data_IF_197530657109
#
_entry.id   IF_197530657109
#
_cell.length_a   1.000
_cell.length_b   1.000
_cell.length_c   1.000
_cell.angle_alpha   90.00
_cell.angle_beta   90.00
_cell.angle_gamma   90.00
#
_symmetry.space_group_name_H-M   'P 1'
#
loop_
_entity.id
_entity.type
_entity.pdbx_description
1 polymer ?
#
# COMPACT_ATOMS: atom_id res chain seq x y z
N UNK A 1 10.01 36.66 -1.31
CA UNK A 1 8.85 36.88 -1.85
C UNK A 1 7.82 36.80 -1.05
N UNK A 2 7.50 37.38 -0.69
CA UNK A 2 5.96 37.42 0.08
C UNK A 2 5.18 37.37 -0.65
N UNK A 3 4.67 37.14 -1.64
CA UNK A 3 3.01 36.73 -2.25
C UNK A 3 1.92 36.34 -1.24
N UNK A 4 1.34 37.40 -1.04
CA UNK A 4 0.01 37.32 0.25
C UNK A 4 -1.15 36.27 -1.02
N UNK A 5 -1.08 34.94 -0.22
CA UNK A 5 -1.54 34.33 -0.76
C UNK A 5 -2.69 33.90 0.26
N UNK A 6 -3.93 34.31 0.12
CA UNK A 6 -5.27 34.43 0.96
C UNK A 6 -5.20 32.75 0.62
N UNK A 7 -6.22 31.97 1.82
CA UNK A 7 -6.68 30.82 1.50
C UNK A 7 -7.59 30.77 0.60
N UNK A 8 -8.12 31.14 -0.60
CA UNK A 8 -8.80 31.08 -1.59
C UNK A 8 -8.43 30.16 -2.45
N UNK A 9 -7.33 29.72 -2.56
CA UNK A 9 -6.68 28.34 -3.46
C UNK A 9 -7.52 27.25 -2.72
N UNK A 10 -6.99 27.19 -1.14
CA UNK A 10 -7.23 26.36 -0.50
C UNK A 10 -8.77 25.82 -0.74
N UNK A 11 -10.03 27.24 -0.35
CA UNK A 11 -10.79 26.91 -0.46
C UNK A 11 -11.33 26.75 -1.65
N UNK A 12 -10.86 27.12 -2.95
CA UNK A 12 -11.34 26.66 -4.35
C UNK A 12 -11.01 24.98 -4.47
N UNK A 13 -9.88 24.62 -4.11
CA UNK A 13 -9.54 23.22 -3.61
C UNK A 13 -10.44 22.54 -3.10
N UNK A 14 -11.41 22.52 -1.94
CA UNK A 14 -12.11 22.22 -1.42
C UNK A 14 -13.79 22.41 -1.93
N UNK A 15 -14.27 23.27 -2.39
CA UNK A 15 -15.23 23.42 -3.60
C UNK A 15 -15.29 22.50 -4.48
N UNK A 16 -14.18 22.76 -5.13
CA UNK A 16 -14.40 21.38 -6.52
C UNK A 16 -14.58 20.11 -6.29
N UNK A 17 -12.88 19.53 -4.69
CA UNK A 17 -13.12 18.41 -4.01
C UNK A 17 -14.74 17.78 -3.78
N UNK A 18 -15.48 18.15 -3.21
CA UNK A 18 -17.05 18.04 -2.80
C UNK A 18 -17.77 17.93 -3.70
N UNK A 19 -17.29 17.71 -5.06
CA UNK A 19 -18.11 17.19 -6.04
C UNK A 19 -17.96 16.25 -6.75
N UNK A 20 -16.25 15.51 -6.53
CA UNK A 20 -16.09 14.21 -7.19
C UNK A 20 -15.61 13.45 -5.71
N UNK A 21 -14.88 14.11 -4.75
CA UNK A 21 -14.86 12.73 -3.40
C UNK A 21 -16.04 12.23 -2.07
N UNK A 22 -15.68 11.35 -1.62
CA UNK A 22 -16.29 11.11 -0.37
C UNK A 22 -15.77 11.79 0.63
N UNK A 23 -16.73 11.95 1.58
CA UNK A 23 -16.49 12.83 2.83
C UNK A 23 -15.29 12.44 3.40
N UNK A 24 -14.82 10.87 3.79
CA UNK A 24 -13.72 10.31 4.40
C UNK A 24 -12.14 10.71 3.15
N UNK A 25 -12.71 11.06 1.68
CA UNK A 25 -11.14 11.34 1.18
C UNK A 25 -11.25 12.56 1.65
N UNK A 26 -12.69 13.48 1.37
CA UNK A 26 -12.26 14.94 1.88
C UNK A 26 -11.98 14.98 3.33
N UNK A 27 -12.15 14.70 4.36
CA UNK A 27 -11.48 14.37 5.53
C UNK A 27 -10.01 14.27 5.30
N UNK A 28 -9.48 13.29 4.90
CA UNK A 28 -7.93 13.04 4.51
C UNK A 28 -7.05 14.14 3.72
N UNK A 29 -7.68 14.55 2.97
CA UNK A 29 -7.59 15.99 1.88
C UNK A 29 -7.28 16.74 3.15
N UNK A 30 -8.04 17.34 3.70
CA UNK A 30 -8.06 18.03 4.39
C UNK A 30 -7.08 18.51 5.75
N UNK A 31 -6.78 16.93 6.40
CA UNK A 31 -5.89 16.83 7.29
C UNK A 31 -4.50 16.57 6.54
N UNK A 32 -4.42 15.86 5.46
CA UNK A 32 -3.12 16.91 4.74
C UNK A 32 -2.72 18.12 4.15
N UNK A 33 -3.46 19.21 3.98
CA UNK A 33 -3.64 20.58 4.04
C UNK A 33 -3.13 21.12 5.41
N UNK A 34 -3.53 20.91 6.36
CA UNK A 34 -3.14 21.22 7.63
C UNK A 34 -1.89 20.58 7.71
N UNK A 35 -1.52 19.55 7.31
CA UNK A 35 0.39 18.89 7.67
C UNK A 35 1.39 19.57 7.01
N UNK A 36 0.71 19.78 5.33
CA UNK A 36 1.57 20.33 4.65
C UNK A 36 1.45 21.50 3.91
N UNK A 37 0.79 22.33 3.99
CA UNK A 37 0.54 23.77 3.34
C UNK A 37 0.24 24.85 4.18
N UNK A 38 0.66 25.79 3.81
CA UNK A 38 0.70 27.07 4.75
C UNK A 38 -0.76 27.70 4.52
N UNK A 39 -1.92 27.64 5.75
CA UNK A 39 -3.32 27.93 5.83
C UNK A 39 -3.00 29.00 6.71
N UNK A 40 -3.53 30.12 6.60
CA UNK A 40 -3.85 31.12 7.72
C UNK A 40 -5.07 31.41 8.79
N UNK A 41 -6.14 30.63 7.67
CA UNK A 41 -6.93 30.56 9.13
C UNK A 41 -8.02 28.86 8.76
N UNK A 42 -6.95 27.76 9.46
CA UNK A 42 -7.59 26.46 9.21
C UNK A 42 -9.52 26.32 10.11
N UNK A 43 -9.73 26.96 11.12
CA UNK A 43 -10.84 27.17 11.37
C UNK A 43 -11.98 27.77 10.62
N UNK A 44 -11.60 28.71 9.78
CA UNK A 44 -12.56 29.24 8.92
C UNK A 44 -13.09 28.45 7.34
N UNK A 45 -11.61 27.58 7.43
CA UNK A 45 -11.96 26.81 6.55
C UNK A 45 -12.84 25.34 6.67
N UNK A 46 -12.67 24.93 8.38
CA UNK A 46 -13.25 23.81 9.12
C UNK A 46 -14.51 24.23 9.01
N UNK A 47 -15.54 25.54 9.59
CA UNK A 47 -16.61 26.06 9.42
C UNK A 47 -17.17 25.91 8.24
N UNK A 48 -16.52 26.09 7.39
CA UNK A 48 -17.06 26.57 5.89
C UNK A 48 -17.68 24.80 5.77
N UNK A 49 -16.98 23.58 6.02
CA UNK A 49 -16.72 22.29 4.96
C UNK A 49 -16.93 21.24 5.73
N UNK A 50 -16.96 21.64 7.39
CA UNK A 50 -17.35 20.65 8.27
C UNK A 50 -18.98 19.71 8.09
N UNK A 51 -19.62 20.68 7.28
CA UNK A 51 -20.94 19.56 6.60
C UNK A 51 -20.91 18.39 6.06
N UNK A 52 -19.98 18.72 4.60
CA UNK A 52 -19.35 18.26 3.30
C UNK A 52 -18.36 17.06 3.99
N UNK A 53 -17.45 17.56 5.02
CA UNK A 53 -16.33 16.70 5.73
C UNK A 53 -17.07 15.85 6.75
N UNK A 54 -18.43 15.77 7.27
CA UNK A 54 -18.93 14.99 7.67
C UNK A 54 -20.14 14.36 7.64
N UNK A 55 -20.75 14.05 6.65
CA UNK A 55 -21.54 14.12 5.39
C UNK A 55 -22.39 12.17 5.93
N UNK A 56 -21.13 11.59 5.04
CA UNK A 56 -21.01 10.37 6.00
C UNK A 56 -21.71 9.81 7.19
N UNK A 57 -20.81 10.41 8.28
CA UNK A 57 -21.87 10.44 10.09
C UNK A 57 -23.08 11.34 9.99
N UNK A 58 -23.27 12.00 9.52
CA UNK A 58 -24.13 13.23 9.46
C UNK A 58 -25.31 11.64 9.31
N UNK A 59 -25.70 11.10 8.00
CA UNK A 59 -26.48 10.37 7.27
C UNK A 59 -26.16 9.30 8.40
N UNK A 60 -25.33 8.89 9.30
CA UNK A 60 -25.34 7.38 9.86
C UNK A 60 -26.19 7.83 11.64
N UNK A 61 -25.87 8.57 11.98
CA UNK A 61 -25.70 9.47 13.04
C UNK A 61 -27.57 9.84 13.42
N UNK A 62 -27.42 10.72 12.57
CA UNK A 62 -29.03 11.47 12.50
C UNK A 62 -28.69 12.30 13.79
N UNK A 63 -27.16 12.98 13.87
CA UNK A 63 -26.94 13.93 15.12
C UNK A 63 -25.43 14.79 14.33
N UNK A 64 -25.55 16.01 13.93
CA UNK A 64 -25.20 17.06 13.56
C UNK A 64 -23.63 17.30 14.52
N UNK A 65 -24.11 17.78 15.86
CA UNK A 65 -22.73 17.72 16.62
C UNK A 65 -22.21 16.63 16.64
N UNK A 66 -22.57 15.25 17.18
CA UNK A 66 -21.80 14.24 17.42
C UNK A 66 -20.97 13.71 16.04
N UNK A 67 -21.77 14.14 14.49
CA UNK A 67 -21.11 13.94 13.30
C UNK A 67 -19.94 15.15 12.82
N UNK A 68 -19.84 16.16 13.55
CA UNK A 68 -18.89 16.87 13.71
C UNK A 68 -18.24 16.61 14.43
N UNK A 69 -18.37 15.90 16.06
CA UNK A 69 -17.53 15.54 16.78
C UNK A 69 -16.67 14.40 16.42
N UNK A 70 -17.29 13.04 15.12
CA UNK A 70 -16.36 12.35 15.02
C UNK A 70 -15.06 12.89 13.83
N UNK A 71 -15.67 13.75 12.81
CA UNK A 71 -15.08 14.01 11.95
C UNK A 71 -14.01 14.73 12.43
N UNK A 72 -13.87 15.74 13.19
CA UNK A 72 -12.57 16.08 14.51
C UNK A 72 -11.94 15.36 14.82
N UNK A 73 -12.26 14.05 15.58
CA UNK A 73 -11.52 12.69 16.47
C UNK A 73 -10.89 12.67 15.02
N UNK A 74 -11.70 11.98 13.77
CA UNK A 74 -10.62 11.19 12.66
C UNK A 74 -9.72 12.41 12.38
N UNK A 75 -9.55 13.56 11.89
CA UNK A 75 -8.50 14.62 11.40
C UNK A 75 -7.72 14.90 12.70
N UNK A 76 -8.43 14.29 14.08
CA UNK A 76 -6.74 14.60 15.60
C UNK A 76 -6.36 13.20 15.12
N UNK A 77 -6.37 12.33 15.17
CA UNK A 77 -6.11 10.70 14.63
C UNK A 77 -4.81 11.16 13.94
N UNK A 78 -5.20 11.39 12.58
CA UNK A 78 -4.68 11.98 11.65
C UNK A 78 -3.01 12.46 11.83
N UNK A 79 -3.58 13.66 12.46
CA UNK A 79 -2.29 14.59 12.66
C UNK A 79 -1.36 13.92 13.78
N UNK A 80 -1.88 13.19 14.98
CA UNK A 80 -1.01 12.56 15.73
C UNK A 80 -0.26 11.65 15.38
N UNK A 81 -0.17 11.24 13.76
CA UNK A 81 0.47 10.17 13.27
C UNK A 81 1.54 10.97 12.76
N UNK A 82 1.87 12.25 12.66
CA UNK A 82 2.74 13.64 12.73
C UNK A 82 3.66 13.97 13.85
N UNK A 83 3.05 13.61 14.94
CA UNK A 83 2.83 14.30 16.63
C UNK A 83 2.23 15.38 16.62
N UNK A 84 1.17 15.91 15.57
CA UNK A 84 0.28 16.89 15.88
C UNK A 84 -0.73 17.20 15.84
N UNK A 85 -1.64 17.76 16.36
CA UNK A 85 -3.46 18.07 17.01
C UNK A 85 -3.64 18.47 16.59
N UNK A 86 -5.77 18.85 16.51
CA UNK A 86 -6.26 19.48 16.29
C UNK A 86 -6.08 21.22 16.60
N UNK A 87 -5.40 21.16 17.95
CA UNK A 87 -5.30 22.39 18.78
C UNK A 87 -3.69 23.05 18.07
N UNK A 88 -3.43 22.66 17.50
CA UNK A 88 -1.96 22.87 16.74
C UNK A 88 -2.67 24.39 15.74
N UNK A 89 -3.83 23.69 15.31
CA UNK A 89 -4.26 23.83 13.92
C UNK A 89 -5.83 25.44 14.55
N UNK A 90 -6.13 25.87 15.44
CA UNK A 90 -6.85 26.27 16.39
C UNK A 90 -8.38 25.31 16.39
N UNK A 91 -8.50 24.35 15.72
CA UNK A 91 -9.66 23.30 15.75
C UNK A 91 -10.21 22.82 17.26
N UNK A 92 -11.30 22.42 16.98
CA UNK A 92 -11.76 22.09 18.32
C UNK A 92 -11.01 20.88 18.76
N UNK A 93 -10.81 20.50 19.86
CA UNK A 93 -10.84 18.62 20.34
C UNK A 93 -11.76 18.19 20.52
N UNK A 94 -11.66 16.56 19.24
CA UNK A 94 -12.81 15.54 20.14
C UNK A 94 -13.28 15.43 21.17
N UNK A 95 -14.67 15.49 21.80
CA UNK A 95 -15.01 15.12 23.21
C UNK A 95 -14.95 13.71 23.09
N UNK A 96 -15.18 13.12 24.18
CA UNK A 96 -14.74 11.08 24.39
C UNK A 96 -16.31 11.20 24.81
N UNK A 97 -16.59 9.65 24.66
CA UNK A 97 -16.18 8.72 24.30
C UNK A 97 -15.85 8.54 22.65
N UNK A 98 -15.16 9.34 21.79
CA UNK A 98 -15.30 9.22 20.28
C UNK A 98 -14.48 8.32 19.83
N UNK A 99 -13.22 8.17 20.73
CA UNK A 99 -12.03 7.47 20.48
C UNK A 99 -12.32 5.82 20.48
N UNK A 100 -13.51 5.29 20.90
CA UNK A 100 -14.24 4.21 20.75
C UNK A 100 -15.28 3.79 19.51
N UNK A 101 -15.46 4.60 19.12
CA UNK A 101 -16.25 4.61 17.87
C UNK A 101 -15.79 5.96 16.78
N UNK A 102 -14.70 5.74 16.53
CA UNK A 102 -14.53 5.60 15.24
C UNK A 102 -13.69 4.15 14.50
N UNK A 103 -14.51 3.70 14.27
CA UNK A 103 -14.51 2.77 13.76
C UNK A 103 -14.65 3.30 12.23
N UNK A 104 -13.50 3.19 11.10
CA UNK A 104 -12.38 2.51 11.48
C UNK A 104 -11.68 3.16 10.11
N UNK A 105 -10.19 2.52 10.11
CA UNK A 105 -9.57 2.56 8.73
C UNK A 105 -10.38 1.46 7.39
N UNK A 106 -11.56 1.63 7.65
CA UNK A 106 -12.54 0.46 7.01
C UNK A 106 -14.06 0.96 6.96
N UNK A 107 -14.73 2.52 6.94
CA UNK A 107 -15.44 2.40 6.76
C UNK A 107 -15.65 2.60 5.04
N UNK A 108 -16.08 1.62 4.51
CA UNK A 108 -16.26 1.59 3.24
C UNK A 108 -17.49 1.02 3.31
N UNK A 109 -18.35 1.28 2.04
CA UNK A 109 -19.76 1.14 1.70
C UNK A 109 -19.50 -0.36 1.32
N UNK A 110 -20.26 -1.51 2.61
CA UNK A 110 -19.84 -3.06 1.93
C UNK A 110 -20.79 -3.39 0.88
N UNK A 111 -21.76 -3.02 0.27
CA UNK A 111 -22.78 -2.89 -1.01
C UNK A 111 -21.65 -2.83 -2.03
N UNK A 112 -21.27 -1.70 -1.87
CA UNK A 112 -20.07 -1.00 -3.25
C UNK A 112 -19.21 -2.13 -2.85
N UNK A 113 -18.43 -2.15 -2.02
CA UNK A 113 -17.34 -3.24 -2.10
C UNK A 113 -17.80 -4.25 -2.81
N UNK A 114 -18.61 -4.70 -2.27
CA UNK A 114 -19.27 -6.51 -3.16
C UNK A 114 -19.32 -6.23 -4.17
N UNK A 115 -20.10 -5.19 -4.62
CA UNK A 115 -20.25 -4.71 -6.53
C UNK A 115 -19.00 -4.67 -6.63
N UNK A 116 -17.91 -3.84 -6.42
CA UNK A 116 -16.59 -3.83 -7.13
C UNK A 116 -16.33 -5.39 -7.07
N UNK A 117 -15.96 -6.58 -6.33
CA UNK A 117 -15.65 -7.49 -6.05
C UNK A 117 -15.87 -8.57 -7.13
N UNK A 118 -17.47 -8.50 -7.18
CA UNK A 118 -18.22 -9.28 -7.90
C UNK A 118 -17.82 -9.33 -9.45
N UNK A 119 -17.42 -7.74 -9.82
CA UNK A 119 -17.28 -7.33 -11.13
C UNK A 119 -15.47 -7.55 -11.46
N UNK A 120 -14.91 -7.46 -10.58
CA UNK A 120 -13.27 -7.73 -10.68
C UNK A 120 -12.82 -9.79 -10.67
N UNK A 121 -14.54 -10.26 -9.97
CA UNK A 121 -13.94 -11.58 -9.43
C UNK A 121 -13.73 -11.98 -11.22
N UNK A 122 -14.93 -12.22 -11.57
CA UNK A 122 -14.57 -12.83 -12.89
C UNK A 122 -13.49 -12.71 -14.21
N UNK A 123 -12.51 -11.25 -14.00
CA UNK A 123 -11.94 -10.93 -14.41
C UNK A 123 -10.19 -11.71 -14.27
N UNK A 124 -10.08 -12.31 -13.13
CA UNK A 124 -8.62 -13.37 -12.75
C UNK A 124 -8.88 -14.18 -13.59
N UNK A 125 -7.82 -14.21 -14.13
CA UNK A 125 -7.04 -15.24 -14.70
C UNK A 125 -6.73 -16.84 -14.25
N UNK A 126 -6.85 -17.98 -14.58
CA UNK A 126 -6.52 -19.14 -14.08
C UNK A 126 -5.79 -19.19 -12.81
N UNK A 127 -4.64 -18.63 -12.99
CA UNK A 127 -3.59 -18.71 -11.92
C UNK A 127 -4.39 -17.69 -10.97
N UNK A 128 -4.31 -16.68 -11.25
CA UNK A 128 -4.94 -14.98 -10.13
C UNK A 128 -6.31 -15.72 -9.31
N UNK A 129 -7.05 -16.97 -10.22
CA UNK A 129 -8.08 -17.33 -9.24
C UNK A 129 -7.79 -18.23 -8.32
N UNK A 130 -6.74 -19.39 -8.80
CA UNK A 130 -6.76 -20.74 -8.01
C UNK A 130 -6.25 -19.82 -6.65
N UNK A 131 -5.05 -18.78 -6.48
CA UNK A 131 -4.86 -18.29 -5.54
C UNK A 131 -5.71 -17.20 -4.51
N UNK A 132 -6.50 -16.51 -5.39
CA UNK A 132 -7.55 -16.22 -4.56
C UNK A 132 -8.87 -17.08 -3.89
N UNK A 133 -8.93 -18.46 -4.60
CA UNK A 133 -9.68 -19.36 -3.99
C UNK A 133 -8.68 -20.02 -2.83
N UNK A 134 -8.16 -20.37 -3.03
CA UNK A 134 -7.04 -21.03 -1.65
C UNK A 134 -6.83 -20.11 -0.37
N UNK A 135 -6.52 -18.66 -0.98
CA UNK A 135 -6.57 -17.63 0.30
C UNK A 135 -8.45 -17.52 1.16
N UNK A 136 -9.07 -17.40 0.42
CA UNK A 136 -10.42 -17.89 0.91
C UNK A 136 -10.66 -18.74 1.68
N UNK A 137 -10.45 -19.72 0.94
CA UNK A 137 -10.25 -20.62 2.25
C UNK A 137 -9.52 -20.35 3.57
N UNK A 138 -8.88 -20.40 3.78
CA UNK A 138 -7.99 -19.77 4.99
C UNK A 138 -9.06 -18.91 5.97
N UNK A 139 -9.47 -17.97 4.61
CA UNK A 139 -9.79 -16.73 5.70
C UNK A 139 -11.50 -17.74 6.33
N UNK A 140 -11.75 -18.26 5.37
CA UNK A 140 -13.44 -19.05 5.90
C UNK A 140 -12.90 -20.17 6.82
N UNK A 141 -12.10 -20.77 6.87
CA UNK A 141 -11.64 -21.96 7.83
C UNK A 141 -10.99 -21.75 9.37
N UNK A 142 -11.35 -22.03 10.20
CA UNK A 142 -10.44 -22.08 11.56
C UNK A 142 -9.15 -22.55 11.22
N UNK A 143 -8.65 -21.65 12.16
CA UNK A 143 -6.65 -21.53 12.36
C UNK A 143 -6.00 -22.94 12.22
N UNK A 144 -6.89 -24.36 12.21
CA UNK A 144 -6.51 -25.50 12.55
C UNK A 144 -6.30 -26.31 10.70
N UNK A 145 -6.82 -26.06 10.17
CA UNK A 145 -7.52 -26.87 9.13
C UNK A 145 -6.36 -26.51 7.62
N UNK A 146 -5.91 -25.22 7.25
CA UNK A 146 -5.56 -24.39 6.05
C UNK A 146 -4.24 -24.11 6.23
N UNK A 147 -3.57 -23.82 5.21
CA UNK A 147 -1.73 -23.34 5.24
C UNK A 147 -2.32 -21.42 5.22
N UNK A 148 -1.59 -20.91 6.38
CA UNK A 148 -1.86 -19.41 6.40
C UNK A 148 -1.00 -18.43 5.67
N UNK A 149 0.49 -19.23 5.52
CA UNK A 149 1.38 -17.95 5.13
C UNK A 149 1.78 -18.08 3.14
N UNK A 150 1.21 -17.16 2.43
CA UNK A 150 1.10 -17.08 1.18
C UNK A 150 2.40 -16.55 0.51
N UNK A 151 2.96 -17.22 -0.05
CA UNK A 151 3.72 -16.22 -0.94
C UNK A 151 3.83 -16.29 -2.68
N UNK A 152 3.94 -15.71 -3.23
CA UNK A 152 3.59 -14.89 -4.76
C UNK A 152 4.27 -14.62 -5.34
N UNK A 153 4.73 -15.73 -6.17
CA UNK A 153 5.78 -15.10 -7.43
C UNK A 153 5.07 -14.62 -8.27
N UNK A 154 5.50 -13.34 -9.06
CA UNK A 154 4.63 -12.87 -9.90
C UNK A 154 5.87 -11.97 -10.85
N UNK A 155 5.84 -12.72 -12.43
CA UNK A 155 6.63 -11.49 -12.80
C UNK A 155 6.20 -10.12 -13.50
N UNK A 156 6.62 -8.97 -13.88
CA UNK A 156 6.28 -8.22 -14.75
C UNK A 156 5.43 -8.28 -15.40
N UNK A 157 4.18 -7.80 -14.68
CA UNK A 157 2.73 -7.47 -15.75
C UNK A 157 1.78 -8.98 -15.53
N UNK A 158 2.08 -9.56 -14.22
CA UNK A 158 1.65 -10.91 -13.79
C UNK A 158 0.08 -10.34 -13.37
N UNK A 159 0.01 -8.73 -13.86
CA UNK A 159 -1.18 -8.96 -12.45
C UNK A 159 -1.26 -9.01 -10.89
N UNK A 160 -0.32 -9.29 -10.48
CA UNK A 160 -0.07 -8.93 -9.04
C UNK A 160 -1.47 -8.09 -7.87
N UNK A 161 -0.64 -6.69 -8.14
CA UNK A 161 -1.73 -5.58 -7.78
C UNK A 161 -3.06 -5.84 -8.43
N UNK A 162 -3.58 -6.27 -9.27
CA UNK A 162 -5.13 -6.75 -10.16
C UNK A 162 -5.44 -7.60 -8.63
N UNK A 163 -4.47 -8.69 -8.69
CA UNK A 163 -5.06 -9.84 -8.22
C UNK A 163 -5.63 -9.29 -6.39
N UNK A 164 -3.90 -8.95 -6.11
CA UNK A 164 -4.16 -8.00 -4.20
C UNK A 164 -6.04 -6.66 -4.06
N UNK A 165 -5.74 -6.31 -5.08
CA UNK A 165 -7.41 -4.94 -4.59
C UNK A 165 -8.31 -6.07 -5.18
N UNK A 166 -8.66 -6.48 -6.13
CA UNK A 166 -9.63 -7.60 -5.90
C UNK A 166 -10.18 -8.58 -4.67
N UNK A 167 -8.65 -8.93 -4.13
CA UNK A 167 -9.05 -9.77 -2.83
C UNK A 167 -9.28 -9.01 -1.79
N UNK A 168 -8.98 -7.31 -1.38
CA UNK A 168 -8.92 -6.62 -0.85
C UNK A 168 -10.32 -5.88 -0.64
N UNK A 169 -11.05 -5.58 -2.23
CA UNK A 169 -12.29 -5.17 -2.08
C UNK A 169 -13.19 -6.44 -1.52
N UNK A 170 -12.99 -7.52 -2.47
CA UNK A 170 -13.66 -8.72 -1.46
C UNK A 170 -14.08 -8.64 0.11
N UNK A 171 -12.67 -8.51 0.74
CA UNK A 171 -13.04 -9.09 2.13
C UNK A 171 -13.53 -7.21 2.86
N UNK A 172 -13.07 -6.33 2.26
CA UNK A 172 -14.33 -5.28 2.65
C UNK A 172 -15.76 -5.26 2.54
N UNK A 173 -16.23 -5.89 1.13
CA UNK A 173 -17.61 -6.22 1.03
C UNK A 173 -17.99 -7.51 2.09
N UNK A 174 -17.24 -8.25 2.44
CA UNK A 174 -17.62 -9.41 3.93
C UNK A 174 -17.12 -8.84 5.11
N UNK A 175 -16.84 -7.71 5.47
CA UNK A 175 -16.48 -6.99 6.94
C UNK A 175 -15.43 -7.84 7.28
N UNK A 176 -14.25 -8.18 6.37
CA UNK A 176 -12.99 -7.89 6.87
C UNK A 176 -12.14 -7.13 7.38
N UNK A 177 -11.69 -6.74 8.16
CA UNK A 177 -10.67 -6.26 8.30
C UNK A 177 -9.02 -6.63 7.64
N UNK A 178 -8.04 -5.74 7.04
CA UNK A 178 -6.70 -6.25 6.47
C UNK A 178 -5.96 -5.26 6.31
N UNK A 179 -4.84 -5.44 6.69
CA UNK A 179 -3.48 -4.77 6.61
C UNK A 179 -2.64 -4.37 5.16
N UNK A 180 -2.67 -3.76 4.54
CA UNK A 180 -1.83 -3.79 3.33
C UNK A 180 -1.07 -2.64 3.33
N UNK A 181 0.83 -3.85 2.74
CA UNK A 181 1.54 -2.92 3.19
C UNK A 181 2.97 -2.83 1.92
N UNK A 182 3.74 -2.09 1.43
CA UNK A 182 5.03 -2.14 0.66
C UNK A 182 6.24 -1.09 1.25
N UNK A 183 7.32 -1.75 0.59
CA UNK A 183 8.55 -0.85 1.56
C UNK A 183 8.39 -0.06 1.28
N UNK A 184 8.14 0.93 -0.11
CA UNK A 184 8.51 2.18 -0.30
C UNK A 184 6.72 2.45 -0.93
N UNK A 185 6.71 3.99 -1.25
CA UNK A 185 5.29 4.92 -0.86
C UNK A 185 4.67 4.87 -2.17
N UNK A 186 4.94 4.48 -3.46
CA UNK A 186 4.80 4.20 -4.87
C UNK A 186 4.33 3.16 -4.44
N UNK A 187 4.77 1.68 -4.82
CA UNK A 187 4.18 0.61 -4.53
C UNK A 187 2.30 0.74 -3.60
N UNK A 188 2.82 1.24 -2.36
CA UNK A 188 1.35 1.39 -1.48
C UNK A 188 0.36 1.88 -1.88
N UNK A 189 0.76 3.50 -3.10
CA UNK A 189 -0.20 4.31 -2.91
C UNK A 189 -1.21 3.48 -4.57
N UNK A 190 -0.79 2.18 -4.99
CA UNK A 190 -1.12 1.20 -5.78
C UNK A 190 -2.40 0.23 -5.44
N UNK A 191 -1.85 -0.05 -3.93
CA UNK A 191 -2.95 -1.12 -3.00
C UNK A 191 -4.29 -0.04 -2.41
N UNK A 192 -4.97 -0.85 -2.56
CA UNK A 192 -6.25 -0.35 -1.93
C UNK A 192 -6.06 0.03 -0.16
N UNK A 193 -5.93 1.17 0.29
CA UNK A 193 -5.70 1.35 1.58
C UNK A 193 -3.89 0.80 2.13
N UNK A 194 -3.24 0.94 1.08
CA UNK A 194 -1.89 0.44 1.11
C UNK A 194 -0.63 1.72 1.89
N UNK A 195 -0.37 1.11 2.86
CA UNK A 195 0.60 2.05 3.10
C UNK A 195 2.21 1.97 3.29
N UNK A 196 3.29 2.54 3.55
CA UNK A 196 4.23 1.80 3.61
C UNK A 196 4.85 1.06 4.78
N UNK A 197 6.22 0.26 5.29
CA UNK A 197 6.23 -0.80 6.37
C UNK A 197 6.60 0.23 7.42
N UNK A 198 6.76 1.82 7.27
CA UNK A 198 7.35 2.46 8.40
C UNK A 198 6.37 2.57 9.07
N UNK A 199 4.97 3.21 9.30
CA UNK A 199 3.99 3.57 10.02
C UNK A 199 3.41 2.61 10.24
N UNK A 200 2.87 1.52 9.49
CA UNK A 200 2.58 0.49 9.66
C UNK A 200 3.03 -0.22 10.76
N UNK A 201 4.60 -0.72 10.98
CA UNK A 201 4.95 -1.51 12.08
C UNK A 201 5.74 -0.29 13.25
N UNK A 202 5.32 1.47 12.79
CA UNK A 202 5.84 1.98 13.51
C UNK A 202 7.45 1.44 13.58
N UNK A 203 8.47 1.32 12.95
CA UNK A 203 9.71 1.18 12.59
C UNK A 203 10.42 2.62 12.73
N UNK A 204 11.70 2.66 12.62
CA UNK A 204 12.53 3.85 13.30
C UNK A 204 12.76 4.22 11.15
N UNK A 205 12.83 5.65 11.41
CA UNK A 205 13.68 6.39 10.02
C UNK A 205 14.89 6.86 10.37
N UNK A 206 15.91 5.94 9.81
CA UNK A 206 16.25 5.35 8.28
C UNK A 206 15.96 3.96 9.74
N UNK A 207 15.82 2.71 8.70
CA UNK A 207 15.56 1.55 9.14
C UNK A 207 16.99 0.75 9.28
N UNK A 208 17.13 0.27 9.75
CA UNK A 208 18.58 -0.27 9.95
C UNK A 208 18.40 -1.83 10.75
N UNK A 209 19.10 -2.65 10.29
CA UNK A 209 19.29 -4.32 10.88
C UNK A 209 18.75 -4.68 12.05
N UNK A 210 19.00 -4.03 12.81
CA UNK A 210 18.58 -4.14 14.36
C UNK A 210 17.63 -3.09 14.71
N UNK A 211 16.61 -2.53 13.70
CA UNK A 211 15.41 -1.68 14.04
C UNK A 211 14.56 -2.32 14.82
N UNK A 212 13.68 -2.14 15.93
CA UNK A 212 12.69 -2.69 16.36
C UNK A 212 11.01 -2.09 16.28
N UNK A 213 10.58 -2.55 16.22
CA UNK A 213 9.26 -2.00 16.53
C UNK A 213 8.66 -1.36 17.59
N UNK A 214 8.27 0.19 17.19
CA UNK A 214 7.76 0.61 18.88
C UNK A 214 6.53 0.50 18.96
N UNK A 215 5.30 -0.49 18.33
CA UNK A 215 4.18 -0.50 18.74
C UNK A 215 4.11 -1.03 20.05
N UNK A 216 3.62 -0.64 21.10
CA UNK A 216 2.61 -0.82 22.18
C UNK A 216 1.39 -1.50 22.12
N UNK A 217 1.75 -2.33 23.15
CA UNK A 217 0.37 -3.73 22.88
C UNK A 217 -0.88 -3.39 23.23
N UNK A 218 -0.91 -1.92 23.67
CA UNK A 218 -2.29 -1.29 23.83
C UNK A 218 -2.72 0.16 22.87
N UNK A 219 -1.88 -0.25 22.00
CA UNK A 219 -2.12 1.00 21.01
C UNK A 219 -2.95 0.79 19.91
N UNK A 220 -3.46 1.56 18.99
CA UNK A 220 -4.68 1.47 18.44
C UNK A 220 -3.58 0.67 16.80
N UNK A 221 -2.90 0.45 16.83
CA UNK A 221 -2.15 -0.03 15.81
C UNK A 221 -1.88 -1.50 15.94
N UNK A 222 -1.73 -1.63 17.18
CA UNK A 222 -1.50 -3.24 18.05
C UNK A 222 -3.02 -3.92 17.56
N UNK A 223 -3.89 -2.95 18.12
CA UNK A 223 -5.63 -3.20 17.56
C UNK A 223 -5.98 -3.39 16.13
N UNK A 224 -5.32 -2.54 15.16
CA UNK A 224 -5.21 -3.14 13.89
C UNK A 224 -4.55 -4.35 13.75
N UNK A 225 -3.70 -4.83 14.20
CA UNK A 225 -3.66 -6.01 13.99
C UNK A 225 -4.03 -6.95 14.35
N UNK A 226 -4.27 -7.06 15.46
CA UNK A 226 -5.20 -7.65 16.22
C UNK A 226 -6.58 -8.14 15.32
N UNK A 227 -7.58 -6.84 14.97
CA UNK A 227 -8.84 -7.23 14.37
C UNK A 227 -8.42 -7.61 12.90
N UNK A 228 -7.27 -7.18 12.21
CA UNK A 228 -6.98 -7.79 10.69
C UNK A 228 -7.03 -8.98 10.88
N UNK A 229 -8.08 -9.92 9.63
CA UNK A 229 -7.51 -11.32 9.07
C UNK A 229 -6.59 -11.32 8.69
N UNK A 230 -5.90 -10.52 7.50
CA UNK A 230 -4.98 -10.26 6.97
C UNK A 230 -3.81 -9.60 6.56
N UNK A 231 -2.87 -9.58 6.93
CA UNK A 231 -1.71 -9.06 6.45
C UNK A 231 -0.62 -9.31 5.23
N UNK A 232 -1.18 -8.16 4.18
CA UNK A 232 -0.54 -8.38 3.00
C UNK A 232 0.98 -7.37 2.70
N UNK A 233 2.20 -7.91 2.36
CA UNK A 233 3.21 -7.13 1.72
C UNK A 233 3.64 -7.42 0.56
N UNK A 234 3.53 -6.41 -0.28
CA UNK A 234 3.81 -6.31 -1.53
C UNK A 234 5.31 -5.68 -1.59
N UNK A 235 6.14 -5.92 -2.86
CA UNK A 235 7.15 -5.72 -3.03
C UNK A 235 8.20 -6.64 -1.81
N UNK A 236 8.03 -7.45 -1.41
CA UNK A 236 8.83 -8.45 -0.47
C UNK A 236 10.54 -8.45 -0.79
N UNK A 237 10.54 -8.40 -1.99
CA UNK A 237 12.08 -8.43 -2.69
C UNK A 237 13.13 -7.36 -2.09
N UNK A 238 12.53 -6.46 -1.36
CA UNK A 238 13.24 -5.00 -1.15
C UNK A 238 13.27 -5.13 0.54
N UNK A 239 12.68 -5.89 1.40
CA UNK A 239 12.72 -5.84 2.79
C UNK A 239 13.55 -6.81 3.25
N UNK A 240 14.29 -6.13 3.91
CA UNK A 240 15.51 -6.77 4.43
C UNK A 240 14.90 -8.17 5.84
N UNK A 241 15.51 -9.19 5.64
CA UNK A 241 15.31 -10.22 6.44
C UNK A 241 14.80 -10.11 8.03
N UNK A 242 15.80 -9.40 8.55
CA UNK A 242 15.81 -8.75 10.08
C UNK A 242 14.41 -8.38 10.17
N UNK A 243 14.02 -7.30 9.30
CA UNK A 243 12.96 -6.48 9.11
C UNK A 243 11.80 -7.38 8.93
N UNK A 244 11.66 -8.37 8.40
CA UNK A 244 10.58 -9.29 8.09
C UNK A 244 10.51 -10.25 9.43
N UNK A 245 11.70 -10.81 10.38
CA UNK A 245 11.87 -11.23 11.63
C UNK A 245 11.42 -10.29 12.35
N UNK A 246 11.35 -9.17 12.48
CA UNK A 246 11.08 -8.28 13.42
C UNK A 246 9.51 -8.24 13.43
N UNK A 247 9.04 -8.03 12.26
CA UNK A 247 7.52 -7.63 12.10
C UNK A 247 6.70 -9.16 12.44
N UNK A 248 7.39 -10.25 12.24
CA UNK A 248 7.08 -11.57 12.65
C UNK A 248 6.99 -11.62 14.29
N UNK A 249 7.96 -11.44 14.82
CA UNK A 249 8.39 -11.13 16.29
C UNK A 249 6.88 -10.33 17.10
N UNK A 250 7.03 -9.04 16.22
CA UNK A 250 5.83 -7.79 16.77
C UNK A 250 4.48 -8.59 16.75
N UNK A 251 4.32 -9.05 16.08
CA UNK A 251 2.71 -9.72 15.60
C UNK A 251 2.83 -10.81 16.48
N UNK A 252 3.54 -12.11 16.99
CA UNK A 252 3.45 -12.95 17.80
C UNK A 252 3.07 -12.13 19.22
N UNK A 253 3.80 -11.19 19.79
CA UNK A 253 4.03 -10.16 20.70
C UNK A 253 2.74 -9.66 20.69
N UNK A 254 1.60 -8.98 19.58
CA UNK A 254 0.50 -8.40 20.07
C UNK A 254 -0.75 -9.43 20.22
N UNK A 255 -0.39 -10.47 19.12
CA UNK A 255 -1.17 -11.40 19.29
C UNK A 255 -1.28 -12.74 20.76
N UNK A 256 -0.02 -12.78 21.30
CA UNK A 256 0.15 -13.55 22.26
C UNK A 256 0.05 -14.94 21.36
N UNK A 257 0.89 -15.32 20.78
CA UNK A 257 0.40 -16.19 19.97
C UNK A 257 1.91 -16.54 19.08
N UNK A 258 2.45 -17.67 19.64
CA UNK A 258 3.91 -18.55 19.45
C UNK A 258 3.79 -18.75 17.78
N UNK A 259 3.02 -19.46 17.16
CA UNK A 259 2.33 -19.62 15.81
C UNK A 259 3.45 -18.72 14.97
N UNK A 260 3.71 -19.06 14.03
CA UNK A 260 4.70 -18.22 12.68
C UNK A 260 3.67 -17.13 12.57
N UNK A 261 3.97 -15.53 12.75
CA UNK A 261 3.21 -14.63 12.21
C UNK A 261 2.06 -14.44 13.42
N UNK A 262 2.11 -15.18 14.47
CA UNK A 262 0.74 -15.00 15.33
C UNK A 262 -0.23 -15.59 14.89
N UNK A 263 -0.41 -16.28 14.10
CA UNK A 263 -1.90 -17.21 13.56
C UNK A 263 -2.33 -16.26 12.25
N UNK A 264 -1.64 -15.49 11.81
CA UNK A 264 -2.33 -14.37 11.02
C UNK A 264 -2.16 -15.26 9.82
N UNK A 265 -3.27 -14.76 8.67
CA UNK A 265 -3.63 -14.79 7.08
C UNK A 265 -2.07 -13.84 7.20
N UNK A 266 -1.16 -14.18 6.53
CA UNK A 266 0.07 -13.35 5.95
C UNK A 266 0.32 -13.71 4.25
N UNK A 267 -0.04 -12.88 3.41
CA UNK A 267 0.45 -12.93 2.08
C UNK A 267 1.36 -11.57 1.59
N UNK A 268 2.65 -12.64 1.20
CA UNK A 268 3.63 -12.02 0.90
C UNK A 268 4.14 -12.09 -0.77
N UNK A 269 4.38 -10.73 -1.13
CA UNK A 269 3.82 -10.78 -2.82
C UNK A 269 5.93 -10.35 -3.72
N UNK A 270 5.89 -10.40 -4.64
CA UNK A 270 7.27 -9.67 -5.11
C UNK A 270 8.07 -10.84 -6.41
N UNK A 271 9.16 -10.11 -6.80
CA UNK A 271 9.74 -11.13 -7.53
C UNK A 271 11.04 -10.86 -7.50
N UNK A 272 11.89 -11.81 -6.64
CA UNK A 272 13.46 -11.43 -6.32
C UNK A 272 14.24 -11.28 -7.72
N UNK A 273 14.16 -11.42 -9.06
CA UNK A 273 14.74 -11.04 -10.14
C UNK A 273 14.65 -8.92 -10.14
N UNK A 274 13.66 -8.59 -9.72
CA UNK A 274 13.85 -7.06 -9.03
C UNK A 274 14.68 -6.61 -8.20
N UNK A 275 14.57 -5.66 -7.71
CA UNK A 275 15.12 -5.10 -6.65
C UNK A 275 15.21 -6.19 -5.11
N UNK A 276 16.65 -6.03 -4.70
CA UNK A 276 17.23 -7.08 -3.69
C UNK A 276 17.03 -6.04 -2.21
N UNK A 277 17.38 -5.95 -1.38
CA UNK A 277 17.23 -4.84 -0.36
C UNK A 277 18.65 -4.44 0.00
N UNK A 278 18.33 -2.83 0.13
CA UNK A 278 19.03 -1.96 0.17
C UNK A 278 20.18 -2.28 1.58
N UNK A 279 21.45 -2.56 0.92
CA UNK A 279 22.61 -2.70 2.24
C UNK A 279 23.88 -2.07 1.60
N UNK A 280 23.57 -0.90 2.17
CA UNK A 280 25.00 -0.07 2.43
C UNK A 280 26.11 -0.88 2.30
N UNK A 281 27.57 -0.23 0.95
CA UNK A 281 28.48 -0.78 1.25
C UNK A 281 28.35 -2.29 0.94
N UNK A 282 27.26 -3.21 1.22
CA UNK A 282 27.78 -4.45 0.66
C UNK A 282 27.50 -5.28 -0.48
N UNK A 283 28.62 -6.29 -0.16
CA UNK A 283 29.13 -7.21 -1.70
C UNK A 283 27.83 -8.47 -2.03
N UNK A 284 27.55 -8.93 -2.56
CA UNK A 284 26.68 -10.03 -3.28
C UNK A 284 26.21 -10.86 -1.91
N UNK A 285 27.42 -11.18 -1.20
CA UNK A 285 26.80 -12.55 -0.67
C UNK A 285 25.99 -12.29 0.37
N UNK A 286 26.67 -10.27 0.96
CA UNK A 286 25.89 -9.86 1.91
C UNK A 286 24.08 -9.39 2.09
N UNK A 287 24.36 -9.11 0.43
CA UNK A 287 22.64 -8.41 0.07
C UNK A 287 21.85 -10.03 -0.12
N UNK A 288 22.57 -11.38 -0.61
CA UNK A 288 21.62 -12.45 -0.77
C UNK A 288 21.30 -12.67 0.70
N UNK A 289 22.16 -12.78 1.66
CA UNK A 289 22.14 -12.95 3.01
C UNK A 289 20.60 -12.43 3.69
N UNK A 290 21.00 -10.70 3.17
CA UNK A 290 19.97 -10.24 3.75
C UNK A 290 18.77 -10.34 3.28
N UNK A 291 18.38 -11.09 2.28
CA UNK A 291 17.19 -11.37 1.17
C UNK A 291 15.88 -12.15 2.70
N UNK A 292 14.87 -12.36 2.26
CA UNK A 292 13.83 -12.33 2.80
C UNK A 292 13.51 -14.25 2.86
N UNK A 293 14.47 -14.90 2.10
CA UNK A 293 14.55 -16.06 1.86
C UNK A 293 15.32 -16.89 2.45
N UNK A 294 16.44 -15.75 3.17
CA UNK A 294 17.32 -16.50 4.11
C UNK A 294 16.51 -16.51 5.60
N UNK A 295 15.13 -15.84 5.78
CA UNK A 295 14.57 -16.00 6.90
C UNK A 295 14.31 -17.34 7.25
N UNK A 296 14.21 -17.80 8.76
CA UNK A 296 13.63 -19.32 9.06
C UNK A 296 12.11 -18.76 8.67
N UNK A 297 11.21 -17.78 8.73
CA UNK A 297 9.66 -17.56 8.38
C UNK A 297 9.64 -18.21 6.82
N UNK A 298 10.46 -17.86 6.07
CA UNK A 298 10.00 -18.36 4.84
C UNK A 298 9.72 -19.97 4.45
N UNK A 299 10.47 -20.80 5.15
CA UNK A 299 9.96 -22.20 4.96
C UNK A 299 8.49 -22.69 5.32
N UNK A 300 7.63 -21.46 5.91
CA UNK A 300 6.38 -21.99 6.02
C UNK A 300 5.52 -21.36 5.48
N UNK A 301 5.84 -20.58 4.08
CA UNK A 301 5.49 -19.79 2.92
C UNK A 301 4.98 -21.06 1.65
N UNK A 302 3.37 -21.21 1.86
CA UNK A 302 3.44 -21.82 0.24
C UNK A 302 3.59 -21.01 -1.26
N UNK A 303 4.27 -21.74 -1.91
CA UNK A 303 4.62 -20.43 -3.23
C UNK A 303 3.48 -20.75 -4.13
N UNK A 304 3.75 -19.84 -4.61
CA UNK A 304 2.56 -19.89 -5.73
C UNK A 304 3.55 -18.92 -7.10
N UNK A 305 3.34 -19.17 -8.34
CA UNK A 305 4.01 -18.49 -9.60
C UNK A 305 2.54 -17.55 -9.98
N UNK A 306 2.52 -16.61 -10.35
CA UNK A 306 1.97 -16.29 -11.62
C UNK A 306 2.91 -15.52 -12.49
N UNK A 307 2.67 -16.28 -14.03
CA UNK A 307 3.65 -16.64 -14.77
C UNK A 307 2.68 -15.98 -16.06
N UNK A 308 1.67 -15.96 -16.26
CA UNK A 308 0.50 -15.18 -17.02
C UNK A 308 0.77 -13.72 -16.99
N UNK A 309 1.63 -13.23 -18.65
CA UNK A 309 1.86 -11.79 -18.37
C UNK A 309 0.31 -11.16 -18.90
N UNK A 310 -0.72 -10.32 -18.08
CA UNK A 310 -1.75 -9.80 -18.70
C UNK A 310 -1.30 -8.50 -19.11
N UNK A 311 -0.14 -7.77 -19.10
CA UNK A 311 0.11 -6.30 -19.61
C UNK A 311 0.50 -6.35 -20.84
N UNK A 312 1.92 -7.06 -21.33
CA UNK A 312 2.08 -7.04 -22.67
C UNK A 312 1.19 -7.44 -23.95
N UNK A 313 0.82 -6.88 -24.79
CA UNK A 313 0.25 -7.05 -26.18
C UNK A 313 0.24 -8.14 -26.61
N UNK A 314 -0.18 -9.00 -27.62
CA UNK A 314 -0.15 -10.21 -28.04
C UNK A 314 1.48 -9.99 -29.34
N UNK A 315 1.21 -8.80 -29.36
CA UNK A 315 2.35 -8.57 -30.48
C UNK A 315 3.58 -8.17 -29.74
N UNK A 316 3.85 -8.12 -28.83
CA UNK A 316 4.95 -8.11 -27.93
C UNK A 316 5.59 -9.20 -27.62
N UNK A 317 5.47 -10.23 -27.84
CA UNK A 317 5.61 -11.15 -27.14
C UNK A 317 7.17 -11.57 -27.25
N UNK A 318 7.76 -11.18 -28.06
CA UNK A 318 9.54 -11.12 -28.44
C UNK A 318 10.20 -10.45 -27.83
N UNK A 319 9.60 -9.52 -27.27
CA UNK A 319 10.26 -8.41 -25.91
C UNK A 319 9.71 -9.04 -24.52
N UNK A 320 8.79 -9.36 -23.97
CA UNK A 320 8.00 -10.41 -22.91
C UNK A 320 9.55 -11.33 -23.13
N UNK A 321 9.76 -12.90 -23.76
CA UNK A 321 10.71 -13.69 -23.47
C UNK A 321 11.93 -12.94 -23.72
N UNK A 322 12.75 -11.99 -24.33
CA UNK A 322 14.18 -11.12 -24.03
C UNK A 322 13.98 -10.76 -22.93
N UNK A 323 12.88 -10.06 -22.02
CA UNK A 323 13.31 -9.43 -20.50
C UNK A 323 13.08 -11.01 -19.23
N UNK A 324 12.10 -11.92 -19.79
CA UNK A 324 12.18 -12.98 -19.12
C UNK A 324 13.87 -13.92 -19.16
N UNK A 325 14.33 -13.90 -20.53
CA UNK A 325 15.82 -14.20 -20.66
C UNK A 325 16.59 -13.64 -19.64
N UNK A 326 16.66 -12.30 -19.73
CA UNK A 326 17.67 -11.31 -18.97
C UNK A 326 17.17 -11.97 -17.22
N UNK A 327 16.16 -12.07 -16.50
CA UNK A 327 15.80 -12.29 -15.49
C UNK A 327 16.29 -13.74 -15.33
N UNK A 328 16.10 -14.88 -16.24
CA UNK A 328 16.87 -15.99 -15.81
C UNK A 328 18.04 -16.77 -16.56
N UNK A 329 18.97 -16.01 -17.27
CA UNK A 329 19.98 -16.71 -17.52
C UNK A 329 21.06 -15.65 -17.46
N UNK A 330 22.06 -16.27 -16.70
CA UNK A 330 23.51 -15.16 -16.34
C UNK A 330 24.21 -15.18 -17.92
N UNK A 331 23.92 -16.07 -18.54
CA UNK A 331 24.37 -16.31 -20.14
C UNK A 331 24.63 -14.99 -20.65
N UNK A 332 23.82 -14.83 -21.19
CA UNK A 332 23.25 -13.26 -21.78
C UNK A 332 24.28 -11.89 -21.12
N UNK A 333 23.95 -11.96 -19.81
CA UNK A 333 24.83 -11.23 -18.75
C UNK A 333 26.12 -11.03 -19.13
N UNK A 334 26.93 -10.63 -20.16
CA UNK A 334 28.34 -10.46 -20.36
C UNK A 334 28.77 -9.71 -19.09
N UNK A 335 29.96 -9.97 -18.74
CA UNK A 335 30.84 -9.25 -17.66
C UNK A 335 31.93 -8.27 -18.13
N UNK A 336 32.24 -6.86 -18.09
CA UNK A 336 33.07 -5.95 -18.32
C UNK A 336 34.50 -6.41 -18.10
N UNK A 337 35.74 -5.97 -18.27
CA UNK A 337 36.92 -6.16 -18.03
C UNK A 337 37.47 -6.06 -16.77
N UNK A 338 36.40 -5.32 -16.07
CA UNK A 338 36.36 -4.76 -14.80
C UNK A 338 36.06 -5.88 -13.59
N UNK A 339 34.78 -6.73 -14.15
CA UNK A 339 34.58 -7.34 -13.44
C UNK A 339 33.20 -7.15 -12.58
N UNK A 340 33.44 -6.24 -12.81
CA UNK A 340 31.45 -5.46 -11.87
C UNK A 340 31.19 -5.02 -12.38
N UNK A 341 31.09 -5.07 -13.98
CA UNK A 341 30.17 -4.01 -14.62
C UNK A 341 29.52 -5.28 -15.16
N UNK A 342 27.73 -5.38 -14.84
CA UNK A 342 27.28 -6.69 -16.02
C UNK A 342 26.63 -5.56 -17.34
N UNK A 343 26.48 -6.01 -18.51
CA UNK A 343 26.25 -5.72 -19.67
C UNK A 343 25.15 -6.73 -20.63
N UNK A 344 24.09 -5.88 -21.05
CA UNK A 344 23.31 -6.64 -21.65
C UNK A 344 23.26 -6.17 -23.03
N UNK A 345 23.11 -7.67 -24.05
CA UNK A 345 22.88 -6.72 -25.71
C UNK A 345 21.09 -6.71 -25.90
N UNK A 346 21.23 -5.23 -25.52
CA UNK A 346 19.41 -4.60 -26.58
C UNK A 346 19.35 -5.30 -27.68
N UNK A 347 17.99 -6.13 -27.67
CA UNK A 347 17.77 -5.72 -29.33
C UNK A 347 17.46 -4.66 -30.32
N UNK A 348 17.91 -4.39 -31.38
CA UNK A 348 18.30 -3.86 -32.16
C UNK A 348 16.78 -3.00 -32.86
N UNK A 349 15.54 -3.75 -32.65
CA UNK A 349 14.42 -3.12 -33.21
C UNK A 349 13.84 -2.81 -32.09
N UNK A 350 13.98 -2.48 -30.55
CA UNK A 350 13.88 -2.03 -29.54
C UNK A 350 14.41 -0.68 -29.25
N UNK A 351 15.40 -0.38 -30.29
CA UNK A 351 16.17 0.90 -30.11
C UNK A 351 15.55 2.22 -30.79
N UNK A 352 15.51 2.56 -30.35
CA UNK A 352 14.94 3.97 -31.10
C UNK A 352 15.30 5.34 -31.17
N UNK A 353 16.24 6.24 -31.92
CA UNK A 353 17.23 7.56 -31.80
C UNK A 353 16.58 8.55 -30.87
N UNK A 354 15.04 8.56 -31.01
CA UNK A 354 14.57 9.71 -30.44
C UNK A 354 13.14 8.84 -29.74
N UNK A 355 13.29 9.40 -28.56
CA UNK A 355 12.12 8.08 -27.33
C UNK A 355 10.94 8.57 -27.92
N UNK A 356 10.77 10.43 -27.79
CA UNK A 356 9.88 10.97 -27.31
C UNK A 356 9.07 11.00 -29.01
N UNK A 357 10.18 11.49 -30.09
CA UNK A 357 9.22 11.03 -31.33
C UNK A 357 8.51 9.78 -31.49
N UNK A 358 9.48 8.80 -30.87
CA UNK A 358 9.22 7.21 -31.21
C UNK A 358 7.61 7.01 -30.44
N UNK A 359 7.41 7.96 -29.29
CA UNK A 359 6.21 7.50 -28.67
C UNK A 359 4.89 8.35 -28.69
N UNK A 360 5.26 9.68 -29.19
CA UNK A 360 4.67 10.69 -29.07
C UNK A 360 4.23 11.15 -30.95
N UNK A 361 5.06 10.41 -31.63
CA UNK A 361 4.66 10.95 -33.27
C UNK A 361 5.56 12.54 -33.64
N UNK A 362 5.24 12.63 -34.29
CA UNK A 362 5.06 14.44 -34.65
C UNK A 362 4.12 15.16 -34.35
N UNK A 363 2.98 14.61 -33.40
CA UNK A 363 2.06 15.30 -32.80
C UNK A 363 2.84 16.62 -31.42
N UNK A 364 4.01 16.53 -31.42
CA UNK A 364 4.91 17.25 -30.71
C UNK A 364 5.05 19.17 -31.39
N UNK A 365 5.23 18.43 -32.93
CA UNK A 365 4.86 19.63 -33.90
C UNK A 365 3.97 20.44 -34.00
N UNK A 366 3.15 20.89 -33.25
CA UNK A 366 2.45 22.25 -33.76
C UNK A 366 1.71 22.40 -32.62
N UNK A 367 1.74 23.92 -31.96
CA UNK A 367 0.69 24.99 -31.24
C UNK A 367 -0.07 24.35 -29.87
N UNK A 368 -0.33 23.78 -28.96
CA UNK A 368 -0.85 23.69 -28.05
C UNK A 368 -0.08 23.60 -26.09
N UNK A 369 0.23 23.99 -26.28
CA UNK A 369 0.79 24.75 -24.94
C UNK A 369 0.61 26.62 -25.00
N UNK A 370 -0.99 26.82 -24.25
CA UNK A 370 -0.57 28.06 -23.85
C UNK A 370 -1.83 28.11 -23.00
#
# INVERSE_FOLDING_TARGET
MNLLTDDSIWFTMLQEAIHVQLPRALRRMFSQMLLFCEIENPLALWEQFKYHLSEDYIRRLNDNDLAYNYALAYINRYLALQGKSNRDFQLLLPTEPVEHLIEDEYDYDQSEEQEIANRNIPLLNQEQRRIFTDILLAVNENERVSHRLFFIKGIGGAGKTFLLNTLLTYLLGNNHRYISICYTGIPASLLKNGQTIHPAFMLPVPILENSTSRIRNQSAIADNIRYSKIIVIDEISMVHKSIFNEIGRKIREIMNNDIPLGGKIIIILGDFRQCAPIVPLAGKNETISASVKCSQLWQHFVKYDLLTNVRALPQQNEFKDWLMTIGNNSEILRHLENGRDTIVKVPNHIIVENVTESIYGSNLIEHDFR
#
